data_IF_661316586995
#
_entry.id   IF_661316586995
#
_cell.length_a   1.000
_cell.length_b   1.000
_cell.length_c   1.000
_cell.angle_alpha   90.00
_cell.angle_beta   90.00
_cell.angle_gamma   90.00
#
_symmetry.space_group_name_H-M   'P 1'
#
loop_
_entity.id
_entity.type
_entity.pdbx_description
1 polymer ?
#
# COMPACT_ATOMS: atom_id res chain seq x y z
N UNK A 1 -29.38 6.03 1.40
CA UNK A 1 -27.92 5.43 1.86
C UNK A 1 -27.46 6.48 2.49
N UNK A 2 -27.10 6.01 3.73
CA UNK A 2 -25.85 7.47 5.24
C UNK A 2 -24.61 6.98 4.68
N UNK A 3 -23.95 7.60 3.90
CA UNK A 3 -22.75 8.00 3.40
C UNK A 3 -21.71 8.11 5.11
N UNK A 4 -21.09 7.28 5.48
CA UNK A 4 -20.13 7.38 6.44
C UNK A 4 -19.30 8.98 6.04
N UNK A 5 -19.08 9.65 7.07
CA UNK A 5 -18.22 10.63 6.95
C UNK A 5 -16.90 10.14 7.20
N UNK A 6 -16.13 10.85 5.84
CA UNK A 6 -14.81 10.07 5.98
C UNK A 6 -13.95 10.36 7.12
N UNK A 7 -14.17 11.61 8.08
CA UNK A 7 -13.66 11.41 9.50
C UNK A 7 -13.98 11.07 10.23
N UNK A 8 -14.97 10.38 10.44
CA UNK A 8 -15.56 8.86 11.08
C UNK A 8 -14.42 7.90 10.70
N UNK A 9 -13.87 7.39 9.56
CA UNK A 9 -13.42 6.62 8.95
C UNK A 9 -12.53 6.98 9.41
N UNK A 10 -11.14 8.05 9.39
CA UNK A 10 -9.61 8.35 9.92
C UNK A 10 -9.91 8.21 11.52
N UNK A 11 -10.62 8.52 12.19
CA UNK A 11 -10.73 8.47 13.69
C UNK A 11 -10.87 7.02 14.20
N UNK A 12 -11.91 6.30 13.30
CA UNK A 12 -11.71 4.71 13.62
C UNK A 12 -10.45 3.92 13.05
N UNK A 13 -10.39 4.51 12.36
CA UNK A 13 -8.88 4.21 11.62
C UNK A 13 -7.51 4.09 12.69
N UNK A 14 -7.43 5.20 12.97
CA UNK A 14 -6.25 5.69 13.68
C UNK A 14 -6.23 4.78 15.32
N UNK A 15 -7.66 4.72 15.95
CA UNK A 15 -8.01 4.31 17.23
C UNK A 15 -7.69 2.49 16.67
N UNK A 16 -7.67 2.15 15.58
CA UNK A 16 -7.10 0.54 15.34
C UNK A 16 -5.95 0.38 15.04
N UNK A 17 -4.93 1.28 14.30
CA UNK A 17 -3.58 1.49 14.63
C UNK A 17 -2.73 1.43 16.37
N UNK A 18 -3.91 2.22 17.06
CA UNK A 18 -3.49 2.33 18.63
C UNK A 18 -3.61 1.01 18.95
N UNK A 19 -4.68 0.31 18.45
CA UNK A 19 -4.85 -0.83 19.50
C UNK A 19 -3.83 -2.46 18.95
N UNK A 20 -3.28 -2.24 17.78
CA UNK A 20 -2.75 -2.59 17.25
C UNK A 20 -1.15 -2.93 17.28
N UNK A 21 -0.69 -1.46 17.75
CA UNK A 21 0.48 -0.87 18.24
C UNK A 21 1.16 -1.58 19.59
N UNK A 22 -0.02 -1.44 20.28
CA UNK A 22 -0.43 -2.40 21.92
C UNK A 22 -0.35 -3.53 21.52
N UNK A 23 -0.56 -4.24 20.74
CA UNK A 23 -0.41 -5.76 20.49
C UNK A 23 1.03 -6.19 19.97
N UNK A 24 1.76 -5.20 18.72
CA UNK A 24 2.40 -5.34 18.16
C UNK A 24 4.09 -5.61 19.25
N UNK A 25 3.76 -4.31 19.96
CA UNK A 25 4.84 -4.05 20.80
C UNK A 25 4.66 -5.21 21.78
N UNK A 26 3.61 -5.56 22.73
CA UNK A 26 3.65 -6.90 23.31
C UNK A 26 4.43 -7.92 22.81
N UNK A 27 4.05 -7.89 21.48
CA UNK A 27 4.97 -9.44 20.75
C UNK A 27 6.15 -9.00 20.49
N UNK A 28 6.81 -8.14 20.80
CA UNK A 28 8.64 -7.88 20.33
C UNK A 28 8.44 -7.26 18.66
N UNK A 29 7.30 -7.32 18.24
CA UNK A 29 7.14 -6.97 16.46
C UNK A 29 7.33 -5.28 16.26
N UNK A 30 7.70 -4.92 14.87
CA UNK A 30 7.70 -3.29 14.72
C UNK A 30 6.28 -2.87 14.62
N UNK A 31 6.19 -1.67 15.17
CA UNK A 31 4.47 -1.11 15.24
C UNK A 31 4.70 -0.87 13.86
N UNK A 32 3.14 0.20 13.92
CA UNK A 32 2.54 0.96 12.70
C UNK A 32 3.82 2.51 12.65
N UNK A 33 3.97 2.31 11.32
CA UNK A 33 5.02 3.78 10.95
C UNK A 33 3.74 4.97 11.39
N UNK A 34 4.62 6.05 12.46
CA UNK A 34 4.07 7.31 12.75
C UNK A 34 3.76 8.21 11.31
N UNK A 35 2.06 8.80 11.33
CA UNK A 35 1.33 9.44 10.04
C UNK A 35 0.96 8.51 9.21
N UNK A 36 0.93 6.78 9.41
CA UNK A 36 0.37 6.42 8.50
C UNK A 36 -1.04 6.41 8.56
N UNK A 37 -1.62 6.35 7.35
CA UNK A 37 -3.46 6.94 7.28
C UNK A 37 -3.93 5.95 6.60
N UNK A 38 -5.53 6.44 6.65
CA UNK A 38 -6.18 4.79 6.06
C UNK A 38 -5.69 4.53 4.30
N UNK A 39 -5.86 5.87 3.59
CA UNK A 39 -5.14 6.07 2.14
C UNK A 39 -3.91 5.05 1.98
N UNK A 40 -2.93 5.26 2.83
CA UNK A 40 -1.95 4.55 3.01
C UNK A 40 -2.07 2.79 2.78
N UNK A 41 -3.27 2.16 3.26
CA UNK A 41 -3.62 0.95 3.09
C UNK A 41 -3.55 0.82 1.87
N UNK A 42 -4.33 1.16 0.81
CA UNK A 42 -3.67 1.37 -0.70
C UNK A 42 -2.80 1.17 -1.44
N UNK A 43 -1.94 2.23 -1.15
CA UNK A 43 -0.92 2.06 -1.38
C UNK A 43 0.02 0.91 -0.91
N UNK A 44 -0.30 0.67 0.46
CA UNK A 44 0.76 -0.95 0.63
C UNK A 44 0.27 -1.86 -0.07
N UNK A 45 -1.27 -2.15 0.10
CA UNK A 45 -1.37 -3.21 -0.96
C UNK A 45 -1.13 -3.19 -3.19
N UNK A 46 -0.96 -2.15 -3.34
CA UNK A 46 -0.78 -1.75 -4.65
C UNK A 46 0.67 -2.04 -4.90
N UNK A 47 1.80 -1.92 -4.12
CA UNK A 47 3.45 -2.76 -3.71
C UNK A 47 3.14 -3.75 -3.40
N UNK A 48 2.86 -4.57 -2.64
CA UNK A 48 2.07 -6.23 -2.59
C UNK A 48 2.17 -6.67 -3.68
N UNK A 49 0.84 -6.19 -4.24
CA UNK A 49 0.13 -6.59 -5.81
C UNK A 49 1.26 -6.28 -6.91
N UNK A 50 1.69 -5.11 -6.97
CA UNK A 50 3.36 -5.04 -7.86
C UNK A 50 4.37 -5.91 -7.30
N UNK A 51 4.71 -5.90 -6.11
CA UNK A 51 6.02 -7.05 -6.06
C UNK A 51 5.36 -8.34 -6.15
N UNK A 52 4.40 -8.66 -6.60
CA UNK A 52 4.09 -9.98 -6.83
C UNK A 52 4.13 -10.40 -8.43
N UNK A 53 4.12 -9.40 -9.05
CA UNK A 53 4.34 -9.32 -10.77
C UNK A 53 3.31 -9.53 -11.25
N UNK A 54 2.23 -8.39 -10.61
CA UNK A 54 0.66 -8.02 -11.50
C UNK A 54 1.28 -6.90 -12.43
N UNK A 55 0.61 -7.09 -13.71
CA UNK A 55 0.52 -6.09 -14.63
C UNK A 55 0.43 -4.52 -14.33
N UNK A 56 0.86 -4.04 -15.64
CA UNK A 56 0.10 -2.36 -14.81
C UNK A 56 -1.47 -2.81 -15.60
N UNK A 57 -1.60 -2.82 -16.11
CA UNK A 57 -3.71 -3.23 -16.13
C UNK A 57 -4.38 -3.59 -14.89
N UNK A 58 -3.63 -4.98 -14.44
CA UNK A 58 -4.24 -5.11 -13.32
C UNK A 58 -4.08 -4.71 -11.93
N UNK A 59 -3.24 -3.57 -11.73
CA UNK A 59 -2.88 -2.42 -10.60
C UNK A 59 -3.28 -1.26 -10.95
N UNK A 60 -4.13 -1.10 -12.07
CA UNK A 60 -5.15 -0.13 -12.69
C UNK A 60 -6.67 -0.46 -12.19
N UNK A 61 -6.67 -1.42 -12.43
CA UNK A 61 -8.15 -2.04 -12.47
C UNK A 61 -8.36 -2.35 -10.90
N UNK A 62 -7.50 -2.68 -9.96
CA UNK A 62 -7.73 -2.80 -8.76
C UNK A 62 -7.58 -1.67 -7.86
N UNK A 63 -6.83 -1.04 -8.52
CA UNK A 63 -6.82 0.77 -8.08
C UNK A 63 -7.63 1.63 -8.31
N UNK A 64 -8.77 1.12 -8.80
CA UNK A 64 -9.87 1.79 -9.77
C UNK A 64 -9.24 3.57 -10.40
N UNK A 65 -7.58 3.40 -10.89
CA UNK A 65 -6.79 4.39 -11.17
C UNK A 65 -7.25 4.55 -12.43
N UNK A 66 -7.58 5.98 -13.23
CA UNK A 66 -7.72 5.88 -15.02
C UNK A 66 -6.34 6.61 -15.32
N UNK A 67 -5.49 6.71 -14.71
CA UNK A 67 -4.06 7.23 -14.73
C UNK A 67 -2.77 6.13 -14.75
N UNK A 68 -2.15 5.94 -15.70
CA UNK A 68 -0.47 4.78 -15.31
C UNK A 68 0.29 5.54 -14.09
N UNK A 69 0.47 7.08 -14.85
CA UNK A 69 1.23 8.01 -14.07
C UNK A 69 1.26 7.42 -12.33
N UNK A 70 0.12 7.73 -11.53
CA UNK A 70 -0.08 7.32 -10.13
C UNK A 70 -0.20 5.95 -9.84
N UNK A 71 -0.02 4.61 -10.26
CA UNK A 71 0.38 3.53 -10.33
C UNK A 71 1.33 3.41 -10.34
N UNK A 72 2.12 4.08 -11.82
CA UNK A 72 3.98 3.95 -12.00
C UNK A 72 4.84 4.54 -10.79
N UNK A 73 4.23 5.98 -10.21
CA UNK A 73 5.39 6.30 -9.43
C UNK A 73 5.59 5.64 -8.23
N UNK A 74 4.49 4.81 -7.78
CA UNK A 74 4.79 3.43 -6.48
C UNK A 74 5.30 2.34 -6.94
N UNK A 75 4.76 1.87 -8.36
CA UNK A 75 5.51 0.79 -8.46
C UNK A 75 7.51 1.39 -8.88
N UNK A 76 7.74 2.30 -8.86
CA UNK A 76 9.18 2.57 -9.21
C UNK A 76 9.96 2.50 -7.75
N UNK A 77 9.25 3.28 -7.00
CA UNK A 77 9.78 2.86 -5.69
C UNK A 77 10.18 1.50 -5.46
N UNK A 78 9.25 0.15 -5.25
CA UNK A 78 9.77 -0.89 -5.13
C UNK A 78 11.09 -1.71 -6.35
N UNK A 79 10.95 -0.89 -7.53
CA UNK A 79 12.56 -1.18 -8.58
C UNK A 79 13.52 -0.50 -7.70
N UNK A 80 13.45 0.64 -7.40
CA UNK A 80 14.38 1.37 -6.66
C UNK A 80 15.36 0.92 -5.51
N UNK A 81 14.64 -0.37 -4.78
CA UNK A 81 15.21 -0.67 -3.82
C UNK A 81 16.00 -2.07 -4.03
N UNK A 82 16.18 -2.61 -5.20
CA UNK A 82 16.55 -3.46 -5.92
C UNK A 82 16.26 -4.95 -5.67
N UNK A 83 15.15 -4.98 -5.44
CA UNK A 83 13.81 -6.15 -5.00
C UNK A 83 13.55 -6.74 -6.25
N UNK A 84 13.51 -6.07 -7.58
CA UNK A 84 13.64 -6.85 -8.35
C UNK A 84 13.98 -6.64 -9.63
N UNK A 85 14.62 -7.25 -10.72
CA UNK A 85 15.50 -6.85 -11.99
C UNK A 85 14.40 -5.72 -12.56
N UNK A 86 15.29 -4.80 -14.10
CA UNK A 86 14.32 -4.42 -14.33
C UNK A 86 13.40 -4.87 -16.03
N UNK A 87 12.33 -4.61 -16.15
CA UNK A 87 12.14 -5.24 -17.42
C UNK A 87 12.88 -4.76 -18.23
N UNK A 88 13.77 -5.85 -18.70
CA UNK A 88 14.54 -5.92 -20.29
C UNK A 88 15.57 -7.35 -20.07
N UNK A 89 15.74 -7.49 -18.93
CA UNK A 89 16.88 -8.53 -19.30
C UNK A 89 15.76 -9.78 -19.15
N UNK A 90 16.39 -10.15 -20.21
CA UNK A 90 15.92 -12.01 -20.67
C UNK A 90 16.58 -12.52 -19.67
N UNK A 91 15.85 -14.00 -19.35
CA UNK A 91 16.51 -15.11 -18.48
C UNK A 91 17.19 -15.85 -19.52
N UNK A 92 18.58 -15.65 -19.52
CA UNK A 92 19.55 -16.52 -19.33
C UNK A 92 19.92 -17.28 -18.85
#
# INVERSE_FOLDING_TARGET
MQYLHPKVLRNHFAKAIEAADAKLTAAGRPIVPKGFVWHGSRHSALTMIAGAGATTEELLTFGGHSDVQVASTRCVAASRRGIFPRPGMARD
#
